data_IF_084262643218
#
_entry.id   IF_084262643218
#
_cell.length_a   1.000
_cell.length_b   1.000
_cell.length_c   1.000
_cell.angle_alpha   90.00
_cell.angle_beta   90.00
_cell.angle_gamma   90.00
#
_symmetry.space_group_name_H-M   'P 1'
#
loop_
_entity.id
_entity.type
_entity.pdbx_description
1 polymer ?
#
# COMPACT_ATOMS: atom_id res chain seq x y z
N UNK A 1 30.34 -2.22 -1.21
CA UNK A 1 29.67 -0.86 -0.90
C UNK A 1 28.24 -2.03 -1.69
N UNK A 2 27.83 -2.55 -0.89
CA UNK A 2 26.14 -3.29 -1.04
C UNK A 2 25.39 -2.51 -2.22
N UNK A 3 25.57 -2.91 -3.08
CA UNK A 3 23.90 -2.48 -4.01
C UNK A 3 22.67 -3.27 -3.11
N UNK A 4 21.94 -2.06 -2.80
CA UNK A 4 20.64 -2.31 -2.06
C UNK A 4 19.77 -2.19 -3.22
N UNK A 5 19.35 -3.12 -4.04
CA UNK A 5 19.07 -3.27 -5.70
C UNK A 5 18.31 -4.40 -5.10
N UNK A 6 17.82 -4.86 -4.28
CA UNK A 6 17.11 -6.09 -4.35
C UNK A 6 15.51 -5.91 -3.55
N UNK A 7 15.33 -5.07 -2.44
CA UNK A 7 14.72 -4.75 -1.39
C UNK A 7 14.04 -2.86 -1.53
N UNK A 8 12.96 -3.53 -1.71
CA UNK A 8 11.94 -2.17 -1.08
C UNK A 8 12.74 -1.38 0.23
N UNK A 9 13.10 -0.20 0.10
CA UNK A 9 13.43 0.69 0.83
C UNK A 9 12.70 0.48 2.20
N UNK A 10 12.92 0.38 3.58
CA UNK A 10 12.36 0.26 4.57
C UNK A 10 12.10 2.04 5.01
N UNK A 11 10.74 1.95 5.63
CA UNK A 11 10.50 3.64 6.06
C UNK A 11 8.96 4.17 5.43
N UNK A 12 9.16 5.30 5.77
CA UNK A 12 7.70 6.01 5.30
C UNK A 12 7.74 6.37 3.87
N UNK A 13 6.72 5.97 2.75
CA UNK A 13 6.24 6.21 1.47
C UNK A 13 5.34 7.23 2.00
N UNK A 14 5.41 8.38 0.91
CA UNK A 14 3.83 9.45 1.25
C UNK A 14 3.46 9.65 -0.06
N UNK A 15 2.27 9.74 -0.39
CA UNK A 15 1.48 10.42 -1.57
C UNK A 15 0.55 10.97 -1.25
N UNK A 16 0.12 11.30 -2.22
CA UNK A 16 -1.38 12.12 -2.32
C UNK A 16 -2.51 10.59 -1.77
N UNK A 17 -3.15 10.72 -1.07
CA UNK A 17 -4.61 9.98 -0.23
C UNK A 17 -3.73 8.62 -0.22
N UNK A 18 -2.28 8.69 -0.09
CA UNK A 18 -2.06 7.07 0.42
C UNK A 18 -0.98 7.27 1.34
N UNK A 19 -0.41 6.46 2.14
CA UNK A 19 0.54 6.04 3.09
C UNK A 19 1.02 4.81 2.94
N UNK A 20 2.37 4.51 3.11
CA UNK A 20 2.62 2.97 3.32
C UNK A 20 3.80 3.04 4.21
N UNK A 21 3.82 2.58 5.46
CA UNK A 21 5.07 2.20 5.62
C UNK A 21 5.91 0.58 5.50
N UNK A 22 6.40 0.78 4.97
CA UNK A 22 7.39 -0.31 4.48
C UNK A 22 8.69 -0.60 5.82
N UNK A 23 8.24 -2.23 6.05
CA UNK A 23 9.24 -2.76 6.81
C UNK A 23 9.97 -4.27 6.05
N UNK A 24 10.76 -5.05 7.05
CA UNK A 24 11.61 -5.97 6.13
C UNK A 24 10.48 -7.08 6.08
N UNK A 25 9.20 -6.96 6.84
CA UNK A 25 8.74 -8.35 7.04
C UNK A 25 7.37 -8.10 5.80
N UNK A 26 7.18 -6.69 5.41
CA UNK A 26 5.78 -6.59 4.91
C UNK A 26 5.38 -4.99 5.02
N UNK A 27 4.03 -4.33 4.77
CA UNK A 27 3.77 -2.81 4.64
C UNK A 27 2.99 -2.79 5.36
N UNK A 28 2.59 -1.33 5.79
CA UNK A 28 0.99 -0.95 5.95
C UNK A 28 0.86 0.04 5.16
N UNK A 29 -0.54 0.20 4.63
CA UNK A 29 -1.26 1.09 3.41
C UNK A 29 -1.92 1.82 4.40
N UNK A 30 -2.15 3.72 4.37
CA UNK A 30 -3.06 3.80 4.79
C UNK A 30 -3.75 4.86 3.69
N UNK A 31 -4.97 4.86 3.85
CA UNK A 31 -5.87 5.86 2.81
C UNK A 31 -6.72 6.69 3.34
N UNK A 32 -7.38 7.14 2.75
CA UNK A 32 -8.42 8.43 3.27
C UNK A 32 -9.58 7.46 3.71
N UNK A 33 -10.24 6.61 2.95
CA UNK A 33 -11.16 6.28 3.93
C UNK A 33 -11.08 4.29 4.44
N UNK A 34 -10.02 4.15 4.35
CA UNK A 34 -9.55 2.27 3.91
C UNK A 34 -8.17 2.61 4.71
N UNK A 35 -7.79 1.20 4.85
CA UNK A 35 -6.29 0.45 5.24
C UNK A 35 -5.94 -1.05 4.64
N UNK A 36 -4.96 -1.16 4.39
CA UNK A 36 -4.53 -2.26 3.50
C UNK A 36 -3.40 -2.85 4.74
N UNK A 37 -3.42 -4.02 4.48
CA UNK A 37 -1.73 -4.61 4.67
C UNK A 37 -1.31 -5.94 4.11
N UNK A 38 0.18 -5.78 3.68
CA UNK A 38 1.11 -6.63 2.66
C UNK A 38 1.87 -7.40 3.79
N UNK A 39 1.43 -8.43 4.21
CA UNK A 39 1.71 -9.62 4.69
C UNK A 39 3.33 -10.47 4.57
N UNK A 40 3.46 -10.06 3.55
CA UNK A 40 5.33 -10.24 2.83
C UNK A 40 5.87 -9.09 2.43
N UNK A 41 7.26 -9.54 2.19
CA UNK A 41 8.12 -8.87 2.57
C UNK A 41 8.09 -8.44 0.77
N UNK A 42 8.74 -6.80 0.77
CA UNK A 42 8.31 -6.61 -0.58
C UNK A 42 9.62 -6.83 -1.35
N UNK A 43 9.66 -7.34 -2.86
CA UNK A 43 11.04 -7.66 -3.17
C UNK A 43 10.91 -7.39 -5.31
N UNK A 44 11.08 -5.94 -5.08
CA UNK A 44 11.28 -5.68 -6.60
C UNK A 44 12.46 -6.37 -7.99
N UNK A 45 11.88 -6.62 -8.72
CA UNK A 45 12.55 -7.18 -9.58
C UNK A 45 13.93 -6.18 -10.03
N UNK A 46 14.87 -7.07 -11.14
CA UNK A 46 15.56 -5.92 -11.57
C UNK A 46 15.01 -4.80 -12.06
N UNK A 47 13.93 -4.40 -12.76
CA UNK A 47 13.39 -3.48 -13.42
C UNK A 47 12.26 -2.78 -12.67
N UNK A 48 12.45 -3.06 -10.82
CA UNK A 48 11.80 -2.07 -10.14
C UNK A 48 10.70 -2.46 -9.68
N UNK A 49 9.87 -3.30 -10.51
CA UNK A 49 8.97 -4.01 -10.45
C UNK A 49 8.62 -5.19 -9.18
N UNK A 50 7.34 -4.80 -8.72
CA UNK A 50 6.83 -5.82 -7.76
C UNK A 50 5.15 -6.25 -8.09
N UNK A 51 4.96 -7.77 -7.39
CA UNK A 51 3.55 -7.65 -7.47
C UNK A 51 3.31 -8.52 -6.22
N UNK A 52 2.41 -8.68 -4.82
CA UNK A 52 2.38 -9.02 -3.63
C UNK A 52 0.86 -9.16 -3.67
N UNK A 53 0.09 -9.48 -2.91
CA UNK A 53 -1.36 -9.60 -2.53
C UNK A 53 -1.26 -9.08 -0.99
N UNK A 54 -2.28 -8.48 -0.86
CA UNK A 54 -2.41 -8.00 0.61
C UNK A 54 -3.66 -7.88 0.83
N UNK A 55 -4.45 -7.26 1.99
CA UNK A 55 -5.57 -7.26 2.41
C UNK A 55 -5.69 -5.40 2.45
N UNK A 56 -7.44 -5.05 1.75
CA UNK A 56 -7.95 -3.72 1.72
C UNK A 56 -8.92 -3.94 2.56
N UNK A 57 -9.11 -3.24 3.75
CA UNK A 57 -9.97 -2.88 4.68
C UNK A 57 -10.92 -1.61 4.39
N UNK A 58 -11.78 -1.11 4.27
CA UNK A 58 -13.05 0.12 4.03
C UNK A 58 -12.73 0.07 5.25
N UNK A 59 -12.96 1.46 5.81
CA UNK A 59 -13.30 1.96 6.87
C UNK A 59 -14.09 2.63 6.83
N UNK A 60 -15.62 2.70 7.80
CA UNK A 60 -16.78 3.48 8.02
C UNK A 60 -16.54 4.38 8.65
N UNK A 61 -17.02 5.76 8.40
CA UNK A 61 -17.17 6.72 9.14
C UNK A 61 -17.80 6.63 9.65
N UNK A 62 -18.31 6.70 11.16
CA UNK A 62 -19.07 6.51 12.05
C UNK A 62 -19.04 5.77 13.40
N UNK A 63 -19.84 5.42 13.94
CA UNK A 63 -20.19 4.42 14.78
C UNK A 63 -20.12 3.14 14.40
N UNK A 64 -18.89 2.40 14.49
CA UNK A 64 -19.06 1.05 14.16
C UNK A 64 -19.58 0.52 15.22
N UNK A 65 -20.81 -0.55 14.95
CA UNK A 65 -21.42 -1.35 15.95
C UNK A 65 -20.10 -2.58 15.71
N UNK A 66 -20.32 -2.78 17.37
CA UNK A 66 -19.32 -3.92 17.98
C UNK A 66 -19.27 -4.91 16.90
N UNK A 67 -20.67 -5.34 16.50
CA UNK A 67 -21.02 -6.59 15.51
C UNK A 67 -21.13 -5.83 13.94
N UNK A 68 -20.61 -5.02 13.42
CA UNK A 68 -19.78 -4.77 12.07
C UNK A 68 -18.83 -5.39 11.47
N UNK A 69 -18.68 -6.17 10.91
CA UNK A 69 -17.61 -6.95 10.34
C UNK A 69 -16.94 -6.00 9.32
N UNK A 70 -15.83 -5.88 10.06
CA UNK A 70 -15.10 -4.49 8.59
C UNK A 70 -14.97 -5.48 7.23
N UNK A 71 -15.52 -4.45 6.42
CA UNK A 71 -15.52 -4.75 4.86
C UNK A 71 -13.95 -4.92 4.31
N UNK A 72 -13.15 -6.08 4.52
CA UNK A 72 -11.93 -6.54 4.45
C UNK A 72 -11.82 -7.39 3.23
N UNK A 73 -11.23 -7.19 1.92
CA UNK A 73 -11.17 -8.02 0.86
C UNK A 73 -9.88 -8.52 0.38
N UNK A 74 -9.19 -9.06 -0.46
CA UNK A 74 -7.92 -9.48 -1.17
C UNK A 74 -8.02 -8.97 -2.05
N UNK A 75 -6.45 -8.64 -2.13
CA UNK A 75 -5.90 -7.06 -3.50
C UNK A 75 -4.56 -7.60 -3.82
N UNK A 76 -4.42 -7.19 -5.00
CA UNK A 76 -3.01 -7.07 -5.25
C UNK A 76 -2.46 -5.68 -5.48
N UNK A 77 -1.61 -5.57 -4.84
CA UNK A 77 -0.55 -4.14 -5.14
C UNK A 77 0.44 -4.50 -5.95
N UNK A 78 0.07 -4.10 -7.14
CA UNK A 78 1.53 -3.84 -8.27
C UNK A 78 2.02 -2.80 -8.29
N UNK A 79 3.28 -2.61 -7.93
CA UNK A 79 3.89 -1.13 -8.16
C UNK A 79 5.26 -1.56 -8.92
N UNK A 80 5.92 0.09 -9.07
CA UNK A 80 7.05 0.09 -9.92
C UNK A 80 8.14 1.29 -9.16
N UNK A 81 9.04 1.01 -8.77
CA UNK A 81 10.30 1.58 -7.59
C UNK A 81 10.94 1.97 -8.60
N UNK A 82 11.64 3.16 -8.39
CA UNK A 82 12.23 4.25 -9.57
C UNK A 82 13.44 5.30 -8.75
N UNK A 83 14.21 4.81 -7.81
CA UNK A 83 14.80 5.69 -6.87
C UNK A 83 13.75 6.02 -5.95
N UNK A 84 13.91 7.16 -5.04
CA UNK A 84 12.54 7.55 -4.28
C UNK A 84 11.13 7.58 -4.88
N UNK A 85 10.50 6.96 -5.92
CA UNK A 85 9.29 7.38 -6.23
C UNK A 85 9.02 6.01 -6.43
N UNK A 86 8.04 5.93 -6.10
CA UNK A 86 7.19 4.51 -6.12
C UNK A 86 5.47 4.59 -6.82
N UNK A 87 5.43 3.95 -8.37
CA UNK A 87 3.79 3.99 -8.39
C UNK A 87 3.47 2.72 -7.81
N UNK A 88 2.12 2.79 -7.24
CA UNK A 88 1.19 1.46 -6.99
C UNK A 88 0.31 1.49 -7.67
N UNK A 89 -0.44 0.64 -7.92
CA UNK A 89 -1.78 0.28 -8.11
C UNK A 89 -2.06 -0.89 -7.60
N UNK A 90 -3.57 -0.61 -6.72
CA UNK A 90 -4.14 -1.54 -6.40
C UNK A 90 -5.40 -2.12 -6.81
N UNK A 91 -5.72 -3.46 -6.69
CA UNK A 91 -6.61 -3.99 -7.86
C UNK A 91 -7.12 -5.02 -6.97
N UNK A 92 -8.41 -5.05 -7.14
CA UNK A 92 -9.26 -6.14 -6.14
C UNK A 92 -8.86 -7.61 -6.60
N UNK A 93 -8.88 -8.37 -5.51
CA UNK A 93 -8.72 -9.80 -5.95
C UNK A 93 -10.50 -10.15 -6.44
N UNK A 94 -9.94 -11.32 -7.08
CA UNK A 94 -11.39 -12.06 -7.93
C UNK A 94 -11.69 -11.56 -9.03
N UNK A 95 -11.72 -10.44 -8.59
CA UNK A 95 -12.38 -9.63 -10.05
C UNK A 95 -11.59 -8.37 -11.22
N UNK A 96 -10.65 -8.28 -11.03
CA UNK A 96 -9.74 -7.43 -11.14
C UNK A 96 -9.74 -6.11 -11.22
N UNK A 97 -10.49 -5.52 -10.09
CA UNK A 97 -10.98 -4.15 -10.72
C UNK A 97 -9.62 -3.15 -9.75
N UNK A 98 -9.21 -2.55 -10.75
CA UNK A 98 -8.61 -1.13 -10.05
C UNK A 98 -9.39 -0.62 -9.20
N UNK A 99 -8.69 -0.52 -8.35
CA UNK A 99 -9.62 0.05 -6.82
C UNK A 99 -8.61 1.65 -6.89
N UNK A 100 -7.14 1.93 -6.98
CA UNK A 100 -6.90 3.08 -7.35
C UNK A 100 -5.05 2.94 -8.01
N UNK A 101 -4.57 4.06 -8.29
CA UNK A 101 -3.31 4.20 -8.60
C UNK A 101 -2.83 5.53 -8.02
N UNK A 102 -1.52 5.26 -7.53
CA UNK A 102 -0.99 6.22 -6.61
C UNK A 102 0.55 6.48 -6.93
N UNK A 103 1.13 7.36 -6.42
CA UNK A 103 2.44 7.57 -6.89
C UNK A 103 2.98 7.96 -5.29
N UNK A 104 3.88 7.54 -4.98
CA UNK A 104 4.71 8.04 -3.69
C UNK A 104 5.85 7.99 -3.09
N UNK A 105 6.25 8.60 -2.61
CA UNK A 105 7.96 9.53 -2.41
C UNK A 105 8.18 8.83 -1.24
N UNK A 106 9.90 8.13 -1.05
CA UNK A 106 10.40 8.08 -0.25
C UNK A 106 10.69 9.02 0.91
N UNK A 107 10.16 9.21 2.17
CA UNK A 107 10.21 9.73 3.06
C UNK A 107 9.38 11.07 3.09
N UNK A 108 8.22 11.04 2.17
CA UNK A 108 7.60 11.66 2.01
C UNK A 108 6.62 11.54 3.29
N UNK A 109 5.88 12.56 3.72
CA UNK A 109 4.65 12.96 4.58
C UNK A 109 3.39 12.60 3.64
N UNK A 110 2.47 10.92 4.19
CA UNK A 110 1.11 11.07 3.30
C UNK A 110 0.45 12.20 3.57
N UNK A 111 -0.52 12.53 2.21
CA UNK A 111 -1.35 13.82 2.26
C UNK A 111 -3.02 12.70 2.88
N UNK A 112 -3.06 12.16 4.00
CA UNK A 112 -4.29 11.59 3.94
C UNK A 112 -5.03 12.71 4.44
N UNK A 113 -7.01 12.75 4.11
CA UNK A 113 -7.50 13.08 4.51
C UNK A 113 -8.81 11.82 4.99
N UNK A 114 -8.55 11.78 6.61
CA UNK A 114 -9.90 10.94 6.71
C UNK A 114 -11.23 11.08 6.37
N UNK A 115 -11.78 10.42 5.85
CA UNK A 115 -13.04 10.66 5.89
C UNK A 115 -14.31 10.58 6.75
N UNK A 116 -15.08 12.14 7.23
CA UNK A 116 -15.95 11.95 7.81
C UNK A 116 -17.41 11.38 7.82
#
# INVERSE_FOLDING_TARGET
>A
EVFETERLPVGSWGGEHIGLQVTERGATVEYDCAHGKIGRRIVPDRNGRFDVPGTHTEESGGPVRQDAQPHTYAVRYTGRVRGGRMSLTVTRGGTGKVIGTYTLMRGQEPSIFKCR
#
